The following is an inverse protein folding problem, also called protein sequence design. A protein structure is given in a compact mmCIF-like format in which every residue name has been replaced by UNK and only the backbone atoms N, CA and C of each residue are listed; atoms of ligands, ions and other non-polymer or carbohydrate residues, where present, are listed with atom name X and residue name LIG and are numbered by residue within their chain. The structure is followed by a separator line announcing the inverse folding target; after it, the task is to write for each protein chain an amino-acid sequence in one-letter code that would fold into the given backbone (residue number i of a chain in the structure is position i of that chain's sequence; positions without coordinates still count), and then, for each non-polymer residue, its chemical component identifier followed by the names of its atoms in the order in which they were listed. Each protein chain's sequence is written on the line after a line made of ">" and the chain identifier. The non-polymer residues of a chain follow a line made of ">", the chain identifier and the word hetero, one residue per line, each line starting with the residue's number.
data_IF_081104422359
#
_entry.id   IF_081104422359
#
_cell.length_a   1.000
_cell.length_b   1.000
_cell.length_c   1.000
_cell.angle_alpha   90.00
_cell.angle_beta   90.00
_cell.angle_gamma   90.00
#
_symmetry.space_group_name_H-M   'P 1'
#
loop_
_entity.id
_entity.type
_entity.pdbx_description
1 polymer ?
#
# COMPACT_ATOMS: atom_id res chain seq x y z
N UNK A 1 11.29 -13.73 -3.53
CA UNK A 1 11.24 -12.63 -2.47
C UNK A 1 11.00 -11.25 -2.99
N UNK A 2 11.57 -10.95 -3.73
CA UNK A 2 11.02 -9.62 -4.47
C UNK A 2 9.64 -9.31 -5.27
N UNK A 3 9.94 -10.70 -5.77
CA UNK A 3 8.61 -11.09 -6.60
C UNK A 3 7.46 -11.47 -6.07
N UNK A 4 7.39 -12.22 -5.41
CA UNK A 4 6.24 -12.75 -4.15
C UNK A 4 5.79 -11.21 -3.46
N UNK A 5 6.68 -10.50 -3.34
CA UNK A 5 6.00 -9.04 -2.46
C UNK A 5 5.08 -8.71 -3.34
N UNK A 6 5.46 -8.22 -4.78
CA UNK A 6 4.96 -8.08 -6.23
C UNK A 6 3.62 -8.57 -6.62
N UNK A 7 3.74 -9.81 -6.22
CA UNK A 7 2.41 -11.06 -6.39
C UNK A 7 1.32 -10.65 -4.94
N UNK A 8 2.38 -10.46 -3.74
CA UNK A 8 1.55 -9.81 -3.05
C UNK A 8 0.81 -9.17 -3.21
N UNK A 9 1.02 -8.01 -3.24
CA UNK A 9 0.85 -6.19 -3.40
C UNK A 9 -0.12 -6.22 -4.41
N UNK A 10 -0.02 -6.84 -5.38
CA UNK A 10 -1.32 -7.24 -6.61
C UNK A 10 -2.51 -7.60 -5.85
N UNK A 11 -2.27 -8.93 -5.41
CA UNK A 11 -3.30 -9.66 -4.77
C UNK A 11 -4.27 -8.83 -3.68
N UNK A 12 -3.52 -7.72 -3.05
CA UNK A 12 -3.97 -6.65 -1.80
C UNK A 12 -4.63 -5.67 -2.40
N UNK A 13 -4.29 -4.78 -3.42
CA UNK A 13 -5.19 -4.01 -4.42
C UNK A 13 -6.33 -4.45 -5.05
N UNK A 14 -6.31 -5.66 -5.84
CA UNK A 14 -6.95 -6.48 -5.99
C UNK A 14 -8.55 -6.62 -4.94
N UNK A 15 -8.06 -7.00 -3.83
CA UNK A 15 -8.76 -6.86 -2.88
C UNK A 15 -9.63 -5.62 -2.38
N UNK A 16 -8.49 -4.58 -2.31
CA UNK A 16 -9.05 -3.34 -1.63
C UNK A 16 -10.10 -2.66 -2.68
N UNK A 17 -9.76 -3.11 -4.49
CA UNK A 17 -10.53 -2.69 -5.09
C UNK A 17 -11.44 -2.88 -4.97
N UNK A 18 -12.07 -4.69 -4.44
CA UNK A 18 -13.02 -5.23 -4.83
C UNK A 18 -14.09 -4.29 -3.54
N UNK A 19 -13.26 -4.65 -1.90
CA UNK A 19 -13.90 -3.93 -1.03
C UNK A 19 -14.54 -2.62 -1.25
N UNK A 20 -14.20 -1.63 -2.19
CA UNK A 20 -14.03 -0.05 -2.54
C UNK A 20 -15.73 -0.22 -3.37
N UNK A 21 -16.15 -1.40 -3.73
CA UNK A 21 -17.34 -1.53 -4.93
C UNK A 21 -18.29 -1.89 -3.91
N UNK A 22 -18.14 -2.19 -2.27
CA UNK A 22 -19.44 -2.32 -1.51
C UNK A 22 -19.63 -0.93 -0.86
N UNK A 23 -20.92 -0.19 -0.69
CA UNK A 23 -20.67 1.08 -0.56
C UNK A 23 -21.19 1.10 1.27
N UNK A 24 -21.29 0.42 1.79
CA UNK A 24 -20.89 -0.22 2.82
C UNK A 24 -19.53 -0.17 3.96
N UNK A 25 -18.51 -0.56 2.98
CA UNK A 25 -17.53 -1.29 3.34
C UNK A 25 -16.35 0.44 3.98
N UNK A 26 -16.34 0.12 4.82
CA UNK A 26 -15.02 0.85 5.32
C UNK A 26 -13.61 0.50 5.74
N UNK A 27 -12.79 1.38 5.14
CA UNK A 27 -11.30 0.95 4.96
C UNK A 27 -11.11 0.73 6.66
N UNK A 28 -10.52 -0.37 7.00
CA UNK A 28 -10.09 0.03 8.90
C UNK A 28 -8.60 -0.02 9.00
N UNK A 29 -8.22 0.13 9.93
CA UNK A 29 -7.27 -0.35 10.42
C UNK A 29 -6.74 -1.65 10.51
N UNK A 30 -7.73 -2.27 10.83
CA UNK A 30 -7.61 -3.90 11.55
C UNK A 30 -7.42 -4.24 9.40
N UNK A 31 -7.81 -4.36 8.80
CA UNK A 31 -7.89 -4.33 6.84
C UNK A 31 -6.48 -3.91 6.66
N UNK A 32 -6.14 -2.81 6.76
CA UNK A 32 -4.49 -2.56 6.22
C UNK A 32 -3.02 -2.56 7.32
N UNK A 33 -3.54 -2.87 8.04
CA UNK A 33 -2.00 -2.91 9.20
C UNK A 33 -1.54 -4.83 8.62
N UNK A 34 -2.25 -5.37 8.44
CA UNK A 34 -1.43 -6.96 8.24
C UNK A 34 -0.78 -6.69 6.49
N UNK A 35 -1.29 -6.06 5.70
CA UNK A 35 -0.78 -5.49 4.56
C UNK A 35 0.27 -4.77 5.02
N UNK A 36 0.35 -3.97 5.53
CA UNK A 36 2.00 -3.18 5.58
C UNK A 36 2.95 -4.02 6.58
N UNK A 37 2.92 -5.02 7.73
CA UNK A 37 3.56 -5.53 8.17
C UNK A 37 4.02 -6.66 7.67
N UNK A 38 3.16 -7.23 6.79
CA UNK A 38 4.08 -7.89 5.62
C UNK A 38 4.84 -7.88 4.79
N UNK A 39 4.43 -6.40 4.47
CA UNK A 39 5.98 -5.12 3.14
C UNK A 39 6.78 -5.51 4.08
N UNK A 40 7.01 -5.42 5.49
CA UNK A 40 8.46 -5.46 6.68
C UNK A 40 8.95 -6.39 6.20
N UNK A 41 8.13 -7.71 6.75
CA UNK A 41 8.45 -9.21 6.21
C UNK A 41 9.38 -9.42 5.32
N UNK A 42 8.72 -8.97 4.19
CA UNK A 42 9.32 -8.84 2.96
C UNK A 42 11.09 -8.40 2.89
N UNK A 43 10.78 -7.11 3.25
CA UNK A 43 12.25 -6.42 3.70
C UNK A 43 13.03 -6.64 4.06
N UNK A 44 12.73 -7.68 5.39
CA UNK A 44 13.37 -8.45 6.22
C UNK A 44 14.01 -9.95 6.16
N UNK A 45 13.52 -10.00 4.89
CA UNK A 45 14.21 -11.13 4.42
C UNK A 45 15.12 -10.98 3.19
N UNK A 46 15.16 -9.62 2.51
CA UNK A 46 16.00 -9.25 1.88
C UNK A 46 17.68 -9.10 1.89
N UNK A 47 18.43 -10.03 1.12
CA UNK A 47 19.68 -9.45 1.79
C UNK A 47 20.52 -8.34 0.39
N UNK A 48 20.33 -8.19 -0.73
CA UNK A 48 20.58 -6.99 -1.41
C UNK A 48 19.91 -6.07 -1.09
N UNK A 49 21.09 -5.47 -0.53
CA UNK A 49 20.98 -3.82 0.02
C UNK A 49 20.38 -2.65 -0.56
N UNK A 50 20.00 -2.72 -1.44
CA UNK A 50 19.08 -2.23 -2.59
C UNK A 50 18.34 -1.91 -3.26
N UNK A 51 17.72 -3.42 -3.39
CA UNK A 51 16.40 -4.06 -3.25
C UNK A 51 15.75 -3.92 -1.67
N UNK A 52 16.11 -4.20 -0.57
CA UNK A 52 16.12 -4.29 0.58
C UNK A 52 15.23 -2.34 0.65
N UNK A 53 16.62 -1.88 0.87
CA UNK A 53 16.37 -0.27 0.74
C UNK A 53 14.84 0.36 0.15
N UNK A 54 14.67 0.10 -1.12
CA UNK A 54 13.27 0.34 -1.98
C UNK A 54 12.20 -0.56 -1.15
N UNK A 55 11.91 -1.68 -0.15
CA UNK A 55 10.95 -2.27 0.02
C UNK A 55 11.07 -1.76 1.13
N UNK A 56 11.65 -1.29 2.12
CA UNK A 56 11.79 -0.58 3.26
C UNK A 56 10.79 0.72 3.14
N UNK A 57 11.38 1.65 2.33
CA UNK A 57 10.00 2.71 1.54
C UNK A 57 9.10 2.33 1.38
N UNK A 58 8.86 1.29 0.56
CA UNK A 58 7.59 0.62 0.61
C UNK A 58 7.06 0.10 1.48
N UNK A 59 7.17 -0.28 2.19
CA UNK A 59 6.66 -0.74 3.72
C UNK A 59 6.25 0.36 4.42
N UNK A 60 7.10 1.89 4.92
CA UNK A 60 7.13 2.88 5.05
C UNK A 60 5.72 3.58 4.38
N UNK A 61 5.67 3.73 3.46
CA UNK A 61 4.34 4.28 2.78
C UNK A 61 3.22 3.37 3.02
N UNK A 62 3.52 2.12 3.32
CA UNK A 62 1.96 1.12 3.57
C UNK A 62 1.81 1.75 5.00
N UNK A 63 2.83 1.91 6.29
CA UNK A 63 2.68 2.55 7.18
C UNK A 63 1.82 3.84 7.08
N UNK A 64 2.44 4.62 6.33
CA UNK A 64 1.70 5.80 6.05
C UNK A 64 -0.28 5.54 5.59
N UNK A 65 -0.25 4.92 5.05
CA UNK A 65 -1.89 4.28 4.55
C UNK A 65 -2.17 4.14 5.51
N UNK A 66 -1.74 2.91 6.56
CA UNK A 66 -2.65 2.65 7.95
C UNK A 66 -2.95 4.10 8.71
N UNK A 67 -1.97 5.12 8.66
CA UNK A 67 -2.19 5.98 9.40
C UNK A 67 -3.42 6.80 8.63
N UNK A 68 -3.56 6.98 7.51
CA UNK A 68 -4.67 7.55 6.95
C UNK A 68 -5.78 7.50 7.50
N UNK A 69 -5.73 5.83 6.94
CA UNK A 69 -7.25 5.12 7.32
C UNK A 69 -7.56 5.41 9.09
N UNK A 70 -6.45 5.21 9.93
CA UNK A 70 -6.70 5.59 11.53
C UNK A 70 -7.24 6.94 12.10
N UNK A 71 -7.10 8.17 10.94
CA UNK A 71 -7.29 8.90 10.72
C UNK A 71 -8.89 9.28 10.42
N UNK A 72 -8.93 8.62 9.27
CA UNK A 72 -10.55 8.22 9.00
C UNK A 72 -11.43 7.52 9.79
N UNK A 73 -11.01 6.86 10.15
CA UNK A 73 -11.38 6.10 11.20
C UNK A 73 -11.76 6.70 12.55
N UNK A 74 -10.96 7.81 12.71
CA UNK A 74 -11.75 8.67 14.00
C UNK A 74 -11.94 9.97 13.44
N UNK A 75 -12.34 10.02 12.14
CA UNK A 75 -13.17 11.39 12.01
C UNK A 75 -12.15 12.51 11.77
N UNK A 76 -10.66 12.65 11.82
CA UNK A 76 -10.16 13.32 11.46
C UNK A 76 -9.77 13.76 10.04
N UNK A 77 -10.06 12.72 9.10
CA UNK A 77 -10.46 13.06 7.63
C UNK A 77 -11.64 13.20 7.32
N UNK A 78 -12.68 13.10 7.95
CA UNK A 78 -14.11 13.88 7.21
C UNK A 78 -13.95 15.54 7.58
N UNK A 79 -14.51 15.83 5.81
CA UNK A 79 -14.40 17.19 5.76
C UNK A 79 -15.84 17.85 6.69
N UNK A 80 -15.39 18.87 6.52
CA UNK A 80 -16.35 19.75 8.07
C UNK A 80 -17.81 20.00 7.26
N UNK A 81 -18.39 19.74 6.14
CA UNK A 81 -19.14 19.80 4.96
C UNK A 81 -19.34 18.18 4.95
N UNK A 82 -21.00 17.96 5.64
CA UNK A 82 -21.08 16.25 5.43
C UNK A 82 -20.90 16.12 3.64
N UNK A 83 -22.21 17.09 3.21
CA UNK A 83 -21.89 16.79 1.59
C UNK A 83 -20.77 17.04 0.80
N UNK A 84 -19.44 16.96 1.18
CA UNK A 84 -18.36 17.17 0.81
C UNK A 84 -17.63 16.40 0.64
N UNK A 85 -17.19 15.59 -0.87
CA UNK A 85 -16.19 14.59 -0.86
C UNK A 85 -15.50 14.16 0.24
N UNK A 86 -14.62 13.16 0.61
CA UNK A 86 -13.58 12.73 1.42
C UNK A 86 -12.46 13.40 0.86
N UNK A 87 -11.56 14.10 1.22
CA UNK A 87 -10.50 14.44 0.57
C UNK A 87 -9.44 13.39 0.18
N UNK A 88 -9.08 13.27 -1.03
CA UNK A 88 -8.19 12.39 -1.81
C UNK A 88 -7.26 12.30 -1.84
N UNK A 89 -6.47 13.95 -1.78
CA UNK A 89 -5.37 14.15 -1.86
C UNK A 89 -4.54 13.48 -0.65
N UNK A 90 -4.32 13.28 0.51
CA UNK A 90 -3.52 12.98 1.37
C UNK A 90 -2.81 11.46 0.78
N UNK A 91 -4.34 10.52 0.61
CA UNK A 91 -4.24 9.43 -0.23
C UNK A 91 -3.11 9.07 -1.44
N UNK A 92 -3.44 10.03 -2.33
CA UNK A 92 -2.59 10.25 -3.43
C UNK A 92 -1.34 10.61 -3.15
N UNK A 93 -0.79 11.35 -1.70
CA UNK A 93 0.66 11.75 -1.57
C UNK A 93 1.24 10.65 -1.30
N UNK A 94 0.60 9.77 -0.70
CA UNK A 94 1.38 8.56 -0.23
C UNK A 94 1.54 7.83 -1.60
N UNK A 95 0.34 7.39 -2.13
CA UNK A 95 0.21 6.30 -3.16
C UNK A 95 1.21 6.47 -4.13
N UNK A 96 1.66 7.73 -4.71
CA UNK A 96 2.34 8.26 -6.32
C UNK A 96 4.28 7.43 -5.55
N UNK A 97 4.50 7.57 -4.26
CA UNK A 97 5.63 7.62 -3.98
C UNK A 97 5.82 5.67 -3.93
N UNK A 98 4.68 5.28 -3.36
CA UNK A 98 4.52 3.59 -3.83
C UNK A 98 4.47 3.35 -4.84
N UNK A 99 3.82 3.70 -5.91
CA UNK A 99 3.61 2.91 -7.01
C UNK A 99 4.88 3.26 -7.83
N UNK A 100 6.03 4.52 -7.41
CA UNK A 100 7.55 4.58 -8.36
C UNK A 100 8.54 3.29 -7.68
N UNK A 101 8.03 2.89 -6.51
CA UNK A 101 9.12 1.88 -5.55
C UNK A 101 8.53 0.46 -5.97
N UNK A 102 7.56 0.85 -6.20
CA UNK A 102 6.50 -0.32 -6.82
C UNK A 102 7.52 -1.54 -8.32
N UNK A 103 7.41 0.09 -9.54
CA UNK A 103 7.63 -0.36 -10.57
C UNK A 103 9.46 -0.06 -10.46
N UNK A 104 9.92 0.09 -9.93
CA UNK A 104 11.65 0.07 -9.95
C UNK A 104 11.60 -1.41 -9.25
N UNK A 105 11.20 -1.42 -8.17
CA UNK A 105 11.13 -3.06 -7.91
C UNK A 105 11.09 -4.04 -9.09
N UNK A 106 9.77 -3.87 -9.68
CA UNK A 106 9.59 -4.45 -10.95
C UNK A 106 10.73 -4.69 -12.01
N UNK A 107 11.07 -3.69 -12.76
CA UNK A 107 12.22 -3.51 -13.10
C UNK A 107 13.19 -3.79 -13.02
N UNK A 108 13.90 -4.17 -11.67
CA UNK A 108 14.87 -4.99 -11.32
C UNK A 108 14.84 -6.06 -11.23
N UNK A 109 13.91 -6.63 -10.79
CA UNK A 109 13.63 -8.16 -10.98
C UNK A 109 11.94 -8.48 -11.58
N UNK A 110 12.39 -8.41 -12.90
CA UNK A 110 11.20 -8.88 -13.96
C UNK A 110 10.89 -10.18 -14.10
N UNK A 111 9.68 -10.10 -14.21
CA UNK A 111 9.29 -11.81 -14.66
C UNK A 111 9.77 -12.13 -15.77
N UNK A 112 10.53 -13.50 -15.73
CA UNK A 112 10.93 -14.32 -16.33
C UNK A 112 10.37 -14.75 -17.99
N UNK A 113 9.60 -13.33 -18.78
CA UNK A 113 8.88 -13.63 -20.09
C UNK A 113 9.83 -14.77 -20.41
N UNK A 114 9.64 -15.96 -20.78
CA UNK A 114 9.68 -16.84 -21.90
C UNK A 114 11.04 -16.62 -22.54
N UNK A 115 12.23 -17.49 -22.30
CA UNK A 115 12.87 -18.06 -23.85
C UNK A 115 12.03 -19.20 -24.57
#
# INVERSE_FOLDING_TARGET
>A
MVRELIAYNKSQTEKFNENLLDPEYQSTVAGYQPWADRLHEFASQLDDPALKERVDRFAEGADRMVDLVRQGESGQLTPQDPLAPLPTEPYREVAEPMYAELQALDTACPADDAA
#
